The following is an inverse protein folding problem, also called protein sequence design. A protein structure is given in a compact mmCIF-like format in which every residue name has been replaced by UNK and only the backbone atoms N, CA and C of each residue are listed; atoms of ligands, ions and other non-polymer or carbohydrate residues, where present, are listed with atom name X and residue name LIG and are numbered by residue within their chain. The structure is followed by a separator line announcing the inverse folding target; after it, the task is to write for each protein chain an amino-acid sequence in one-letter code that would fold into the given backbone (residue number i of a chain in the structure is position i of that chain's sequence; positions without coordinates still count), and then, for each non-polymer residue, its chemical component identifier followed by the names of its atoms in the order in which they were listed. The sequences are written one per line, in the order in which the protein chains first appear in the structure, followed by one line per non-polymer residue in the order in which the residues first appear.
data_IF_684840961856
#
_entry.id   IF_684840961856
#
_cell.length_a   1.000
_cell.length_b   1.000
_cell.length_c   1.000
_cell.angle_alpha   90.00
_cell.angle_beta   90.00
_cell.angle_gamma   90.00
#
_symmetry.space_group_name_H-M   'P 1'
#
loop_
_entity.id
_entity.type
_entity.pdbx_description
1 polymer ?
#
# COMPACT_ATOMS: atom_id res chain seq x y z
N UNK A 1 -4.74 -14.93 -13.42
CA UNK A 1 -5.85 -14.43 -12.78
C UNK A 1 -5.69 -12.59 -12.36
N UNK A 2 -6.46 -12.12 -12.65
CA UNK A 2 -6.41 -10.63 -12.68
C UNK A 2 -5.76 -9.93 -11.22
N UNK A 3 -6.18 -10.62 -10.06
CA UNK A 3 -5.59 -10.29 -9.24
C UNK A 3 -4.63 -10.72 -8.35
N UNK A 4 -4.18 -11.97 -8.92
CA UNK A 4 -2.81 -12.31 -8.71
C UNK A 4 -1.81 -10.99 -9.70
N UNK A 5 -2.12 -10.78 -10.57
CA UNK A 5 -1.20 -10.00 -11.49
C UNK A 5 -1.18 -8.75 -11.06
N UNK A 6 -1.96 -8.10 -10.21
CA UNK A 6 -2.42 -6.82 -9.84
C UNK A 6 -1.37 -6.41 -8.94
N UNK A 7 -1.68 -7.81 -7.49
CA UNK A 7 -0.71 -8.05 -6.69
C UNK A 7 0.94 -8.08 -6.58
N UNK A 8 1.07 -8.70 -7.56
CA UNK A 8 2.40 -8.79 -8.20
C UNK A 8 3.01 -7.86 -8.81
N UNK A 9 2.25 -6.65 -9.34
CA UNK A 9 2.94 -4.98 -9.98
C UNK A 9 2.97 -4.38 -8.83
N UNK A 10 1.36 -4.55 -7.89
CA UNK A 10 2.30 -3.68 -6.79
C UNK A 10 3.16 -3.81 -5.69
N UNK A 11 3.31 -5.05 -5.28
CA UNK A 11 4.18 -5.71 -5.11
C UNK A 11 5.60 -5.40 -5.28
N UNK A 12 6.00 -5.39 -6.43
CA UNK A 12 7.11 -5.28 -7.46
C UNK A 12 7.47 -4.02 -7.46
N UNK A 13 6.28 -2.66 -6.95
CA UNK A 13 6.42 -0.97 -6.91
C UNK A 13 7.24 -0.80 -5.40
N UNK A 14 6.06 -1.60 -4.65
CA UNK A 14 5.77 -1.10 -3.15
C UNK A 14 6.89 -2.29 -2.20
N UNK A 15 7.01 -3.10 -2.52
CA UNK A 15 7.82 -4.00 -1.92
C UNK A 15 6.87 -5.16 -1.07
N UNK A 16 5.70 -4.48 -0.85
CA UNK A 16 4.38 -5.30 -0.21
C UNK A 16 3.47 -5.32 0.10
N UNK A 17 2.48 -5.78 -0.60
CA UNK A 17 0.68 -5.86 -0.19
C UNK A 17 0.45 -5.44 1.30
N UNK A 18 1.14 -6.13 2.22
CA UNK A 18 0.63 -6.10 3.64
C UNK A 18 1.18 -4.55 3.86
N UNK A 19 -0.42 -3.61 4.69
CA UNK A 19 -0.02 -2.47 5.29
C UNK A 19 0.85 -2.59 6.31
N UNK A 20 1.54 -3.47 7.54
CA UNK A 20 2.47 -3.36 8.28
C UNK A 20 4.03 -3.50 7.87
N UNK A 21 4.39 -4.24 6.20
CA UNK A 21 5.55 -3.84 5.82
C UNK A 21 5.61 -2.89 5.42
N UNK A 22 4.84 -2.05 4.48
CA UNK A 22 4.88 -0.97 3.62
C UNK A 22 4.86 0.74 4.31
N UNK A 23 4.44 0.11 5.72
CA UNK A 23 4.16 1.51 6.75
C UNK A 23 5.21 1.35 7.95
N UNK A 24 6.36 -0.48 7.92
CA UNK A 24 7.09 -0.18 9.03
C UNK A 24 6.36 -0.52 10.40
N UNK A 25 5.04 -0.40 10.29
CA UNK A 25 4.37 -0.64 11.87
C UNK A 25 2.95 -1.15 11.79
N UNK A 26 2.49 -2.26 12.97
CA UNK A 26 1.34 -2.96 13.22
C UNK A 26 0.10 -2.40 13.15
N UNK A 27 -0.54 -1.66 12.33
CA UNK A 27 -1.85 -0.83 12.82
C UNK A 27 -2.97 -1.48 13.08
N UNK A 28 -2.56 -2.79 13.15
CA UNK A 28 -3.62 -4.07 14.00
C UNK A 28 -3.09 -4.03 15.16
N UNK A 29 -2.40 -3.14 16.04
CA UNK A 29 -2.06 -2.96 17.28
C UNK A 29 -2.24 -1.81 17.87
N UNK A 30 -2.91 -1.75 19.48
CA UNK A 30 -3.01 -0.03 19.74
C UNK A 30 -1.55 0.89 19.67
N UNK A 31 -0.76 0.15 19.96
CA UNK A 31 1.24 0.68 19.80
C UNK A 31 1.00 0.75 18.31
N UNK A 32 1.05 0.23 17.20
CA UNK A 32 1.43 0.63 15.64
C UNK A 32 0.39 1.55 15.07
N UNK A 33 -0.93 1.40 15.70
CA UNK A 33 -1.75 2.71 15.13
C UNK A 33 -1.45 3.95 15.74
N UNK A 34 -0.70 3.97 17.26
CA UNK A 34 -0.51 5.08 17.50
C UNK A 34 0.97 5.56 17.13
N UNK A 35 1.82 4.96 16.51
CA UNK A 35 2.82 5.50 15.60
C UNK A 35 2.21 5.82 14.10
N UNK A 36 1.26 4.83 13.44
CA UNK A 36 1.41 5.42 12.24
C UNK A 36 0.01 6.96 12.80
N UNK A 37 -0.19 7.27 13.78
CA UNK A 37 -0.70 8.63 13.42
C UNK A 37 0.07 9.90 14.08
N UNK A 38 0.62 9.50 14.96
CA UNK A 38 2.25 10.60 15.16
C UNK A 38 3.19 10.60 14.26
N UNK A 39 3.71 9.62 13.40
CA UNK A 39 4.43 10.41 12.24
C UNK A 39 3.10 10.31 11.11
N UNK A 40 1.86 11.00 10.95
CA UNK A 40 1.07 10.94 10.14
C UNK A 40 0.98 10.30 8.49
N UNK A 41 1.34 8.71 9.20
CA UNK A 41 1.62 7.94 7.92
C UNK A 41 0.26 8.10 7.03
N UNK A 42 -0.79 8.10 7.32
CA UNK A 42 -1.88 7.70 6.71
C UNK A 42 -2.16 9.08 5.83
N UNK A 43 -1.78 10.48 6.04
CA UNK A 43 -1.78 11.46 4.95
C UNK A 43 -0.38 11.36 3.86
N UNK A 44 0.81 11.04 4.71
CA UNK A 44 2.13 11.03 4.10
C UNK A 44 2.35 10.22 3.00
N UNK A 45 1.75 9.08 3.32
CA UNK A 45 2.28 8.08 1.99
C UNK A 45 1.36 7.16 1.90
N UNK A 46 0.01 6.86 2.61
CA UNK A 46 -0.63 6.07 2.00
C UNK A 46 -1.92 7.07 0.83
N UNK A 47 -1.63 7.72 0.18
CA UNK A 47 -2.41 8.84 -0.91
C UNK A 47 -1.41 8.42 -1.88
N UNK A 48 -0.18 8.25 -2.33
CA UNK A 48 0.93 7.46 -2.84
C UNK A 48 0.45 6.15 -2.96
N UNK A 49 0.71 5.00 -2.25
CA UNK A 49 0.19 4.08 -2.66
C UNK A 49 -1.02 3.77 -2.93
N UNK A 50 -2.25 4.48 -2.71
CA UNK A 50 -3.47 4.11 -3.60
C UNK A 50 -3.20 4.79 -4.83
N UNK A 51 -2.57 6.07 -5.30
CA UNK A 51 -2.15 6.10 -6.22
C UNK A 51 -1.76 5.15 -7.43
N UNK A 52 -0.78 4.55 -6.83
CA UNK A 52 -0.09 3.72 -7.53
C UNK A 52 -0.69 2.06 -7.46
N UNK A 53 -1.61 1.88 -6.81
CA UNK A 53 -2.48 1.17 -7.35
C UNK A 53 -3.75 0.98 -8.56
N UNK A 54 -4.10 2.81 -8.38
CA UNK A 54 -5.12 2.97 -9.39
C UNK A 54 -4.18 3.12 -10.91
N UNK A 55 -2.89 3.87 -11.15
CA UNK A 55 -2.05 3.62 -11.70
C UNK A 55 -1.87 2.24 -12.44
N UNK A 56 -1.55 1.17 -11.39
CA UNK A 56 -1.49 -0.35 -11.65
C UNK A 56 -2.80 -0.28 -12.37
N UNK A 57 -3.90 0.08 -12.03
CA UNK A 57 -5.06 -1.11 -12.70
C UNK A 57 -5.56 -0.42 -13.85
N UNK A 58 -5.18 0.72 -14.17
CA UNK A 58 -5.11 1.19 -15.40
C UNK A 58 -3.95 0.79 -16.20
N UNK A 59 -2.62 0.27 -16.25
CA UNK A 59 -2.33 0.13 -17.04
C UNK A 59 -2.68 -1.32 -17.21
N UNK A 60 -3.28 -2.45 -16.40
CA UNK A 60 -3.96 -3.39 -17.08
C UNK A 60 -5.28 -3.64 -17.46
N UNK A 61 -5.82 -2.10 -17.48
CA UNK A 61 -7.17 -2.07 -18.29
C UNK A 61 -6.89 -1.34 -19.76
N UNK A 62 -6.06 -0.78 -19.86
CA UNK A 62 -5.28 -0.20 -21.63
C UNK A 62 -4.50 -1.47 -22.47
N UNK A 63 -4.69 -2.74 -21.87
CA UNK A 63 -4.82 -3.98 -23.34
C UNK A 63 -5.99 -4.22 -23.45
#
# INVERSE_FOLDING_TARGET
MLVKGFAGKFEARRGSIICKDILGCDISTPQGLRTAREEVLFSKVCPEFVRDAAEILEEMLKD
#
